data_IF_844850690259
#
_entry.id   IF_844850690259
#
_cell.length_a   1.000
_cell.length_b   1.000
_cell.length_c   1.000
_cell.angle_alpha   90.00
_cell.angle_beta   90.00
_cell.angle_gamma   90.00
#
_symmetry.space_group_name_H-M   'P 1'
#
loop_
_entity.id
_entity.type
_entity.pdbx_description
1 polymer ?
#
# COMPACT_ATOMS: atom_id res chain seq x y z
N UNK A 1 6.76 4.22 -10.49
CA UNK A 1 6.37 4.54 -8.41
C UNK A 1 7.77 5.15 -7.97
N UNK A 2 8.53 3.94 -8.13
CA UNK A 2 10.15 3.88 -7.12
C UNK A 2 10.77 5.27 -7.86
N UNK A 3 10.70 5.33 -9.19
CA UNK A 3 11.66 6.36 -9.49
C UNK A 3 11.44 7.65 -9.12
N UNK A 4 9.63 7.45 -9.55
CA UNK A 4 9.50 9.09 -9.36
C UNK A 4 9.79 9.55 -7.58
N UNK A 5 9.45 8.66 -6.57
CA UNK A 5 9.83 8.87 -5.69
C UNK A 5 11.13 9.23 -5.37
N UNK A 6 12.11 8.32 -5.94
CA UNK A 6 13.73 8.76 -5.74
C UNK A 6 13.71 9.66 -6.12
N UNK A 7 13.43 10.26 -7.20
CA UNK A 7 13.58 11.39 -7.67
C UNK A 7 13.27 12.87 -6.84
N UNK A 8 11.88 12.94 -5.74
CA UNK A 8 11.74 13.49 -5.25
C UNK A 8 12.98 13.56 -4.08
N UNK A 9 12.61 12.56 -3.46
CA UNK A 9 13.70 12.21 -1.93
C UNK A 9 15.26 12.57 -2.50
N UNK A 10 15.77 12.27 -3.56
CA UNK A 10 17.20 12.60 -3.66
C UNK A 10 17.50 14.39 -4.09
N UNK A 11 16.08 15.49 -4.16
CA UNK A 11 16.59 17.04 -3.59
C UNK A 11 17.30 17.21 -2.69
N UNK A 12 17.17 16.32 -0.89
CA UNK A 12 17.05 16.82 -0.19
C UNK A 12 18.32 16.03 0.27
N UNK A 13 18.68 16.89 1.09
CA UNK A 13 19.98 16.42 2.25
C UNK A 13 20.07 15.26 2.81
N UNK A 14 18.76 15.22 3.72
CA UNK A 14 18.59 14.30 4.25
C UNK A 14 17.90 12.46 4.40
N UNK A 15 17.74 13.02 2.78
CA UNK A 15 17.58 11.60 2.52
C UNK A 15 16.41 10.64 2.72
N UNK A 16 16.81 9.23 2.83
CA UNK A 16 15.86 7.93 3.25
C UNK A 16 15.95 7.75 5.08
N UNK A 17 14.99 8.19 5.17
CA UNK A 17 15.33 7.43 7.01
C UNK A 17 15.74 6.03 7.01
N UNK A 18 16.28 5.62 8.23
CA UNK A 18 17.12 4.82 8.39
C UNK A 18 15.27 3.80 8.52
N UNK A 19 15.84 2.47 8.50
CA UNK A 19 15.15 1.28 8.27
C UNK A 19 13.84 0.92 9.80
N UNK A 20 14.38 1.43 10.90
CA UNK A 20 13.05 1.24 11.50
C UNK A 20 12.42 2.58 11.84
N UNK A 21 12.85 3.79 11.50
CA UNK A 21 12.15 4.75 11.21
C UNK A 21 11.24 4.84 10.26
N UNK A 22 11.24 4.01 9.11
CA UNK A 22 10.27 4.13 8.06
C UNK A 22 9.38 2.73 8.88
N UNK A 23 9.62 2.44 9.38
CA UNK A 23 8.84 1.17 9.90
C UNK A 23 8.07 1.72 10.43
N UNK A 24 8.02 2.74 11.51
CA UNK A 24 7.28 3.62 12.28
C UNK A 24 6.73 4.15 11.94
N UNK A 25 6.87 5.34 10.75
CA UNK A 25 6.35 5.52 9.91
C UNK A 25 5.34 5.12 9.21
N UNK A 26 5.05 3.72 8.66
CA UNK A 26 4.68 3.33 8.07
C UNK A 26 2.98 2.57 8.81
N UNK A 27 3.50 2.14 10.20
CA UNK A 27 2.70 2.11 10.97
C UNK A 27 1.99 2.94 11.51
N UNK A 28 2.38 4.71 11.67
CA UNK A 28 1.75 5.43 11.41
C UNK A 28 0.65 5.98 11.03
N UNK A 29 1.00 5.57 9.35
CA UNK A 29 0.35 5.79 7.89
C UNK A 29 -1.03 4.97 8.11
N UNK A 30 -0.72 3.59 8.46
CA UNK A 30 -1.90 2.47 8.26
C UNK A 30 -2.82 2.80 9.72
N UNK A 31 -2.54 3.09 10.83
CA UNK A 31 -2.89 3.78 11.77
C UNK A 31 -4.19 4.57 11.48
N UNK A 32 -3.39 5.72 10.71
CA UNK A 32 -4.38 6.88 10.18
C UNK A 32 -5.35 6.35 8.69
N UNK A 33 -4.71 5.64 8.19
CA UNK A 33 -5.97 4.99 7.11
C UNK A 33 -6.77 4.19 8.29
N UNK A 34 -6.50 3.10 8.95
CA UNK A 34 -7.62 2.65 9.56
C UNK A 34 -8.64 3.36 10.94
N UNK A 35 -8.20 4.58 11.17
CA UNK A 35 -8.78 5.47 11.66
C UNK A 35 -10.17 5.68 10.78
N UNK A 36 -9.79 6.26 9.63
CA UNK A 36 -10.23 7.02 8.66
C UNK A 36 -11.44 6.01 7.99
N UNK A 37 -10.86 4.95 7.94
CA UNK A 37 -11.83 3.62 7.16
C UNK A 37 -13.34 3.32 8.78
N UNK A 38 -12.81 3.46 10.19
CA UNK A 38 -13.52 3.42 10.89
C UNK A 38 -14.65 4.52 10.80
N UNK A 39 -13.99 5.78 10.41
CA UNK A 39 -14.72 6.90 10.93
C UNK A 39 -15.89 7.04 9.74
N UNK A 40 -15.74 5.76 8.09
CA UNK A 40 -16.60 5.97 7.62
C UNK A 40 -17.49 4.96 7.78
N UNK A 41 -17.12 3.59 7.80
CA UNK A 41 -17.76 2.65 7.94
C UNK A 41 -18.16 1.97 9.10
N UNK A 42 -17.80 3.00 10.10
CA UNK A 42 -17.84 2.32 11.57
C UNK A 42 -19.08 2.63 12.17
N UNK A 43 -19.79 3.20 13.24
CA UNK A 43 -21.23 3.17 14.49
C UNK A 43 -21.20 4.53 13.86
N UNK A 44 -20.17 5.65 14.03
CA UNK A 44 -20.34 6.49 13.59
C UNK A 44 -19.83 7.50 12.28
N UNK A 45 -20.36 6.85 11.41
CA UNK A 45 -19.38 6.89 10.30
C UNK A 45 -19.38 8.93 10.03
N UNK A 46 -19.01 9.37 9.39
CA UNK A 46 -18.66 10.35 8.36
C UNK A 46 -19.83 10.68 7.26
N UNK A 47 -20.28 11.73 7.24
CA UNK A 47 -21.65 11.72 6.01
C UNK A 47 -21.15 12.57 5.31
N UNK A 48 -19.65 12.20 4.27
CA UNK A 48 -19.90 13.56 3.11
C UNK A 48 -18.71 12.48 2.56
N UNK A 49 -18.25 13.46 0.91
CA UNK A 49 -17.52 12.89 0.32
C UNK A 49 -16.18 12.89 0.71
N UNK A 50 -15.68 14.31 1.72
CA UNK A 50 -14.93 13.82 2.06
C UNK A 50 -14.18 12.85 2.84
N UNK A 51 -14.47 11.87 3.45
CA UNK A 51 -14.21 10.77 4.00
C UNK A 51 -13.85 9.86 2.94
N UNK A 52 -14.42 10.07 1.89
CA UNK A 52 -13.67 8.91 1.15
C UNK A 52 -12.61 9.53 0.37
N UNK A 53 -12.57 10.84 0.24
CA UNK A 53 -10.76 11.58 -0.06
C UNK A 53 -9.81 11.12 0.91
N UNK A 54 -10.53 11.00 2.22
CA UNK A 54 -9.13 11.16 3.43
C UNK A 54 -8.82 9.58 3.18
N UNK A 55 -10.05 8.41 2.93
CA UNK A 55 -9.39 7.49 2.65
C UNK A 55 -8.34 7.52 1.84
N UNK A 56 -8.60 7.53 0.32
CA UNK A 56 -7.72 7.46 -0.60
C UNK A 56 -6.75 8.22 -0.19
N UNK A 57 -6.23 9.56 0.30
CA UNK A 57 -5.28 10.20 0.84
C UNK A 57 -4.50 9.45 1.81
N UNK A 58 -4.53 8.73 2.51
CA UNK A 58 -4.51 8.14 3.34
C UNK A 58 -3.90 6.67 2.53
N UNK A 59 -4.29 6.23 1.96
CA UNK A 59 -3.65 4.92 0.59
C UNK A 59 -2.53 5.29 0.44
N UNK A 60 -2.67 6.76 -0.20
CA UNK A 60 -1.57 7.25 -1.13
C UNK A 60 -0.26 7.96 0.06
N UNK A 61 -0.81 7.97 1.37
CA UNK A 61 0.64 8.18 1.90
C UNK A 61 1.27 6.96 2.43
N UNK A 62 0.62 6.33 2.38
CA UNK A 62 1.05 4.43 2.96
C UNK A 62 1.65 3.96 2.18
N UNK A 63 1.55 4.17 0.55
CA UNK A 63 1.86 3.98 -0.77
C UNK A 63 3.05 4.34 -0.44
N UNK A 64 3.36 6.11 -0.26
CA UNK A 64 4.65 6.53 -0.54
C UNK A 64 5.64 6.12 0.62
N UNK A 65 5.10 5.76 1.80
CA UNK A 65 6.02 5.54 2.66
C UNK A 65 6.57 4.11 2.55
N UNK A 66 6.10 3.09 1.89
CA UNK A 66 6.27 2.09 1.20
C UNK A 66 6.91 1.60 0.31
N UNK A 67 7.15 2.88 -0.30
CA UNK A 67 8.03 2.86 -2.26
C UNK A 67 9.32 3.81 -1.10
N UNK A 68 9.14 4.71 -0.40
CA UNK A 68 10.51 5.19 0.66
C UNK A 68 11.58 3.87 0.83
N UNK A 69 10.76 3.05 1.91
CA UNK A 69 11.24 1.94 2.34
C UNK A 69 11.84 0.94 1.27
N UNK A 70 11.16 0.39 0.68
CA UNK A 70 11.67 0.18 -0.79
C UNK A 70 12.83 0.69 -1.50
N UNK A 71 12.43 1.72 -1.76
CA UNK A 71 14.30 2.72 -2.15
C UNK A 71 15.26 2.46 -1.14
N UNK A 72 15.05 2.52 -0.23
CA UNK A 72 15.84 2.88 1.00
C UNK A 72 16.71 1.30 1.15
N UNK A 73 16.23 0.60 0.85
CA UNK A 73 16.64 -1.10 0.94
C UNK A 73 17.14 -1.41 -0.43
N UNK A 74 17.05 -0.55 -1.51
CA UNK A 74 17.49 -0.97 -3.05
C UNK A 74 16.62 -2.59 -3.59
N UNK A 75 15.26 -2.54 -2.91
CA UNK A 75 14.70 -3.38 -3.53
C UNK A 75 13.36 -3.15 -4.49
N UNK A 76 13.49 -4.08 -5.43
CA UNK A 76 12.79 -3.64 -6.35
C UNK A 76 11.14 -4.12 -6.08
N UNK A 77 10.11 -3.32 -5.90
CA UNK A 77 8.75 -3.80 -5.58
C UNK A 77 7.98 -4.50 -7.08
N UNK A 78 8.26 -3.75 -7.67
CA UNK A 78 7.44 -4.34 -9.10
C UNK A 78 7.95 -6.22 -9.19
N UNK A 79 9.17 -6.38 -8.71
CA UNK A 79 9.94 -7.73 -8.53
C UNK A 79 9.27 -8.34 -7.43
N UNK A 80 9.10 -7.84 -6.43
CA UNK A 80 8.51 -8.22 -5.08
C UNK A 80 7.34 -8.84 -5.50
N UNK A 81 6.43 -8.02 -6.25
CA UNK A 81 5.46 -8.38 -6.45
C UNK A 81 5.23 -9.27 -7.42
N UNK A 82 5.83 -9.29 -8.09
CA UNK A 82 5.77 -10.19 -9.49
C UNK A 82 6.05 -11.96 -8.84
N UNK A 83 6.70 -11.69 -7.67
CA UNK A 83 7.19 -13.37 -6.87
C UNK A 83 5.56 -13.34 -6.22
N UNK A 84 4.83 -12.47 -5.26
CA UNK A 84 4.08 -12.65 -4.96
C UNK A 84 3.04 -13.26 -5.49
N UNK A 85 2.42 -12.67 -7.18
CA UNK A 85 1.65 -12.95 -8.08
C UNK A 85 1.84 -14.49 -8.04
N UNK A 86 3.11 -14.85 -8.52
CA UNK A 86 3.11 -15.92 -9.23
C UNK A 86 3.16 -16.70 -7.97
N UNK A 87 3.55 -16.42 -6.73
CA UNK A 87 3.10 -17.33 -5.44
C UNK A 87 1.53 -17.62 -5.60
N UNK A 88 0.69 -16.51 -5.43
CA UNK A 88 -0.67 -17.16 -5.17
C UNK A 88 -1.19 -17.92 -6.84
N UNK A 89 -0.27 -17.33 -7.62
CA UNK A 89 -1.08 -18.15 -8.52
C UNK A 89 -0.80 -19.92 -8.84
N UNK A 90 0.16 -20.21 -8.16
CA UNK A 90 0.78 -21.24 -8.46
C UNK A 90 0.44 -22.19 -7.53
N UNK A 91 1.28 -21.86 -6.23
CA UNK A 91 1.14 -22.59 -4.89
C UNK A 91 -0.72 -22.49 -4.09
N UNK A 92 -1.15 -20.87 -4.16
CA UNK A 92 -3.12 -21.27 -3.75
C UNK A 92 -3.37 -20.89 -4.63
N UNK A 93 -3.48 -22.04 -5.72
CA UNK A 93 -4.58 -21.51 -7.29
C UNK A 93 -5.84 -22.24 -6.53
N UNK A 94 -5.68 -22.85 -5.91
CA UNK A 94 -6.70 -24.27 -5.44
C UNK A 94 -7.47 -23.67 -4.09
N UNK A 95 -7.11 -23.12 -3.48
CA UNK A 95 -7.39 -22.22 -2.03
C UNK A 95 -8.73 -21.47 -2.36
N UNK A 96 -9.22 -20.97 -3.35
CA UNK A 96 -10.56 -20.11 -2.94
C UNK A 96 -11.40 -20.76 -4.22
N UNK A 97 -12.47 -20.60 -4.36
CA UNK A 97 -13.43 -21.47 -4.88
C UNK A 97 -13.39 -20.48 -6.41
N UNK A 98 -12.92 -21.21 -7.71
CA UNK A 98 -13.33 -20.02 -8.93
C UNK A 98 -14.05 -20.28 -9.73
N UNK A 99 -14.69 -19.28 -10.81
CA UNK A 99 -15.86 -18.87 -10.96
C UNK A 99 -16.21 -20.00 -12.17
N UNK A 100 -17.10 -20.36 -12.43
CA UNK A 100 -17.08 -21.30 -13.64
C UNK A 100 -17.72 -20.83 -14.77
N UNK A 101 -16.25 -21.25 -14.80
CA UNK A 101 -16.19 -20.21 -16.37
C UNK A 101 -17.03 -20.95 -17.55
N UNK A 102 -17.03 -22.07 -17.48
CA UNK A 102 -18.04 -22.62 -18.25
C UNK A 102 -19.26 -22.49 -18.60
N UNK A 103 -20.37 -22.51 -17.78
CA UNK A 103 -21.38 -21.88 -17.68
C UNK A 103 -21.32 -20.45 -18.62
N UNK A 104 -20.10 -19.51 -18.43
CA UNK A 104 -20.13 -18.88 -18.96
C UNK A 104 -19.17 -18.47 -20.61
N UNK A 105 -18.48 -19.49 -20.88
CA UNK A 105 -18.14 -19.56 -22.04
C UNK A 105 -18.65 -20.80 -23.21
#
# INVERSE_FOLDING_TARGET
MQKEVDQYISQFKEGYFSPLAMLARMTEELGELAREINHYYGEKPKKNSEAERTIEDEMGDLLFVLTCFANSLDIDLDEAFGRVMLKFQTRDKDRWTKIDKESGE
#
